data_IF_052952089720
#
_entry.id   IF_052952089720
#
_cell.length_a   1.000
_cell.length_b   1.000
_cell.length_c   1.000
_cell.angle_alpha   90.00
_cell.angle_beta   90.00
_cell.angle_gamma   90.00
#
_symmetry.space_group_name_H-M   'P 1'
#
loop_
_entity.id
_entity.type
_entity.pdbx_description
1 polymer ?
#
# COMPACT_ATOMS: atom_id res chain seq x y z
N UNK A 1 25.26 5.40 -43.74
CA UNK A 1 26.32 5.41 -42.53
C UNK A 1 26.41 6.89 -42.39
N UNK A 2 26.69 7.62 -43.21
CA UNK A 2 27.10 9.00 -42.96
C UNK A 2 26.17 9.84 -42.50
N UNK A 3 24.92 9.77 -42.89
CA UNK A 3 23.90 10.43 -42.50
C UNK A 3 23.60 10.48 -40.96
N UNK A 4 23.77 9.63 -40.58
CA UNK A 4 23.97 9.49 -38.47
C UNK A 4 24.86 10.17 -38.22
N UNK A 5 26.00 10.13 -38.71
CA UNK A 5 27.15 11.05 -38.32
C UNK A 5 27.25 12.66 -38.08
N UNK A 6 26.59 12.82 -39.31
CA UNK A 6 26.70 14.36 -39.21
C UNK A 6 25.57 15.01 -38.57
N UNK A 7 24.42 14.23 -38.52
CA UNK A 7 23.14 14.56 -37.12
C UNK A 7 24.04 14.51 -36.11
N UNK A 8 24.74 13.58 -35.54
CA UNK A 8 25.00 13.42 -34.41
C UNK A 8 26.34 14.92 -33.87
N UNK A 9 26.78 15.38 -34.99
CA UNK A 9 27.93 16.23 -35.25
C UNK A 9 27.21 17.61 -34.72
N UNK A 10 26.23 17.56 -35.50
CA UNK A 10 25.52 18.94 -35.57
C UNK A 10 24.41 18.97 -34.01
N UNK A 11 23.84 18.02 -33.30
CA UNK A 11 23.36 17.98 -32.20
C UNK A 11 24.17 18.22 -31.05
N UNK A 12 25.49 17.39 -31.30
CA UNK A 12 26.87 17.68 -30.69
C UNK A 12 27.21 19.23 -30.61
N UNK A 13 27.46 20.24 -31.34
CA UNK A 13 27.54 21.69 -31.97
C UNK A 13 26.29 22.03 -30.86
N UNK A 14 25.15 21.69 -31.52
CA UNK A 14 24.13 22.21 -30.73
C UNK A 14 24.01 22.10 -29.02
N UNK A 15 24.19 21.52 -28.59
CA UNK A 15 24.56 21.00 -27.23
C UNK A 15 26.01 22.03 -26.92
N UNK A 16 26.79 21.79 -27.35
CA UNK A 16 27.74 22.52 -26.47
C UNK A 16 27.70 24.59 -26.64
N UNK A 17 26.83 24.70 -27.41
CA UNK A 17 26.45 26.04 -27.78
C UNK A 17 25.26 26.25 -26.66
N UNK A 18 24.42 25.40 -26.19
CA UNK A 18 22.81 25.43 -25.52
C UNK A 18 23.86 25.14 -23.94
N UNK A 19 25.01 24.71 -24.00
CA UNK A 19 25.40 24.62 -22.22
C UNK A 19 26.29 25.77 -22.13
N UNK A 20 26.83 26.35 -22.86
CA UNK A 20 27.53 27.92 -22.89
C UNK A 20 27.24 28.99 -22.50
N UNK A 21 25.68 28.64 -23.80
CA UNK A 21 24.80 29.91 -23.48
C UNK A 21 23.89 29.98 -22.19
N UNK A 22 23.54 29.00 -21.59
CA UNK A 22 22.38 28.70 -20.46
C UNK A 22 23.45 28.76 -18.81
N UNK A 23 24.60 28.48 -18.92
CA UNK A 23 25.37 28.19 -17.37
C UNK A 23 25.08 29.49 -16.60
N UNK A 24 25.68 30.61 -17.15
CA UNK A 24 25.33 32.46 -16.77
C UNK A 24 23.95 32.37 -16.16
N UNK A 25 23.04 31.97 -17.11
CA UNK A 25 21.44 32.13 -16.58
C UNK A 25 21.22 31.10 -15.74
N UNK A 26 21.50 29.88 -15.89
CA UNK A 26 21.08 28.72 -14.30
C UNK A 26 21.50 29.29 -13.48
N UNK A 27 22.88 29.92 -13.03
CA UNK A 27 23.35 31.04 -12.27
C UNK A 27 22.81 31.69 -11.30
N UNK A 28 22.35 32.66 -12.04
CA UNK A 28 21.39 33.97 -11.91
C UNK A 28 19.76 33.14 -12.00
N UNK A 29 19.46 32.40 -12.45
CA UNK A 29 17.87 31.61 -11.88
C UNK A 29 17.83 30.87 -10.61
N UNK A 30 19.22 30.38 -10.45
CA UNK A 30 18.85 29.83 -9.03
C UNK A 30 18.65 30.27 -7.78
N UNK A 31 19.63 32.28 -7.85
CA UNK A 31 19.11 33.31 -6.74
C UNK A 31 17.78 33.31 -6.75
N UNK A 32 17.01 33.60 -7.98
CA UNK A 32 15.91 34.01 -8.22
C UNK A 32 14.98 33.44 -8.06
N UNK A 33 14.88 31.77 -7.66
CA UNK A 33 13.44 31.00 -7.19
C UNK A 33 12.97 31.35 -6.11
N UNK A 34 11.38 31.29 -6.13
CA UNK A 34 10.65 30.71 -7.33
C UNK A 34 10.49 31.67 -8.20
N UNK A 35 10.50 32.37 -8.69
CA UNK A 35 10.54 32.93 -10.19
C UNK A 35 9.92 31.95 -11.14
N UNK A 36 8.83 32.09 -11.74
CA UNK A 36 8.48 31.09 -12.93
C UNK A 36 9.42 31.21 -13.85
N UNK A 37 10.00 32.51 -14.45
CA UNK A 37 11.20 32.20 -15.22
C UNK A 37 12.56 31.52 -14.84
N UNK A 38 13.21 31.72 -13.86
CA UNK A 38 13.66 30.79 -13.15
C UNK A 38 13.55 29.47 -13.28
N UNK A 39 12.24 29.13 -13.57
CA UNK A 39 12.47 27.78 -13.17
C UNK A 39 12.27 27.50 -15.13
N UNK A 40 11.99 27.57 -15.49
CA UNK A 40 11.56 27.72 -17.15
C UNK A 40 13.05 27.55 -17.62
N UNK A 41 13.90 28.64 -16.63
CA UNK A 41 15.90 28.37 -17.32
C UNK A 41 16.33 26.82 -16.52
N UNK A 42 15.85 26.25 -15.73
CA UNK A 42 16.23 25.11 -15.19
C UNK A 42 15.06 24.08 -15.78
N UNK A 43 14.47 23.87 -16.11
CA UNK A 43 13.65 22.92 -16.73
C UNK A 43 14.06 22.55 -18.84
N UNK A 44 14.57 23.85 -18.74
CA UNK A 44 15.63 24.07 -20.52
C UNK A 44 16.86 23.23 -19.85
N UNK A 45 17.75 23.78 -18.68
CA UNK A 45 19.02 22.92 -18.16
C UNK A 45 18.79 21.81 -18.31
N UNK A 46 17.87 21.18 -17.42
CA UNK A 46 17.45 19.69 -17.40
C UNK A 46 17.73 19.11 -18.58
N UNK A 47 16.77 19.25 -19.69
CA UNK A 47 16.66 19.22 -20.67
C UNK A 47 17.67 19.08 -21.65
N UNK A 48 19.03 20.13 -21.66
CA UNK A 48 19.96 20.16 -21.95
C UNK A 48 20.96 18.98 -21.41
N UNK A 49 21.18 19.12 -19.89
CA UNK A 49 21.91 17.88 -19.66
C UNK A 49 21.32 16.41 -20.12
N UNK A 50 20.42 16.14 -19.93
CA UNK A 50 19.63 15.38 -20.82
C UNK A 50 19.85 14.33 -21.82
N UNK A 51 20.07 15.81 -22.97
CA UNK A 51 20.63 15.34 -24.46
C UNK A 51 22.00 15.27 -24.60
N UNK A 52 22.66 16.00 -23.71
CA UNK A 52 24.29 15.52 -23.66
C UNK A 52 24.42 14.28 -23.10
N UNK A 53 23.48 13.57 -21.96
CA UNK A 53 23.86 12.57 -21.77
C UNK A 53 23.38 11.20 -22.84
N UNK A 54 22.21 11.73 -23.64
CA UNK A 54 21.81 11.25 -24.56
C UNK A 54 22.63 10.93 -26.00
N UNK A 55 23.57 11.76 -26.32
CA UNK A 55 24.62 11.93 -27.14
C UNK A 55 25.90 11.34 -26.49
N UNK A 56 25.72 10.49 -25.34
CA UNK A 56 27.35 10.37 -24.76
C UNK A 56 28.28 11.01 -24.87
N UNK A 57 28.03 12.36 -24.26
CA UNK A 57 29.09 13.84 -24.22
C UNK A 57 29.45 13.69 -22.74
N UNK A 58 30.59 13.10 -22.44
CA UNK A 58 31.68 13.40 -21.35
C UNK A 58 31.13 14.97 -20.66
N UNK A 59 30.53 15.27 -19.75
CA UNK A 59 30.19 16.08 -18.73
C UNK A 59 30.77 16.82 -17.72
N UNK A 60 31.57 17.85 -18.22
CA UNK A 60 31.70 18.27 -16.99
C UNK A 60 31.97 18.60 -15.65
N UNK A 61 32.47 17.87 -14.68
CA UNK A 61 31.96 17.98 -13.43
C UNK A 61 31.10 19.25 -12.81
N UNK A 62 31.94 20.47 -13.11
CA UNK A 62 31.43 21.68 -13.07
C UNK A 62 29.90 22.19 -13.97
N UNK A 63 29.24 21.01 -14.82
CA UNK A 63 28.07 21.31 -15.20
C UNK A 63 26.94 20.32 -14.66
N UNK A 64 27.71 20.16 -13.37
CA UNK A 64 26.50 19.00 -12.54
C UNK A 64 26.69 19.08 -10.83
N UNK A 65 26.87 20.59 -10.77
CA UNK A 65 26.69 21.28 -9.64
C UNK A 65 25.84 22.18 -8.97
N UNK A 66 24.69 21.95 -9.81
CA UNK A 66 23.16 23.28 -9.66
C UNK A 66 22.38 22.50 -8.82
N UNK A 67 22.51 21.01 -8.81
CA UNK A 67 20.89 20.72 -7.91
C UNK A 67 20.78 20.82 -6.54
N UNK A 68 22.69 20.90 -6.00
CA UNK A 68 22.62 20.88 -4.48
C UNK A 68 22.32 22.06 -4.06
N UNK A 69 22.50 23.21 -4.44
CA UNK A 69 22.38 24.72 -4.21
C UNK A 69 20.89 25.12 -4.35
N UNK A 70 20.52 24.54 -5.63
CA UNK A 70 19.07 25.09 -5.76
C UNK A 70 18.22 23.81 -4.55
N UNK A 71 18.41 22.99 -4.63
CA UNK A 71 17.10 21.99 -3.27
C UNK A 71 17.47 23.07 -1.94
N UNK A 72 18.61 23.14 -1.86
CA UNK A 72 19.05 24.34 -0.63
C UNK A 72 18.25 25.56 -0.67
N UNK A 73 18.21 26.34 -1.73
CA UNK A 73 17.57 27.26 -1.98
C UNK A 73 15.87 27.03 -1.66
N UNK A 74 15.60 26.18 -2.50
CA UNK A 74 13.85 25.02 -2.03
C UNK A 74 13.17 24.91 -1.16
N UNK A 75 14.37 24.13 -0.18
CA UNK A 75 14.45 23.89 0.73
C UNK A 75 14.25 24.78 2.15
N UNK A 76 14.51 26.23 1.78
CA UNK A 76 14.49 27.33 2.49
C UNK A 76 13.05 28.09 1.90
N UNK A 77 12.17 27.78 1.35
CA UNK A 77 11.11 29.20 1.04
C UNK A 77 9.94 28.10 1.61
N UNK A 78 9.36 29.14 1.78
CA UNK A 78 7.75 28.53 2.11
C UNK A 78 6.97 28.14 0.93
N UNK A 79 6.37 26.98 1.53
CA UNK A 79 5.61 25.84 0.91
C UNK A 79 3.91 26.43 0.74
N UNK A 80 3.87 27.86 0.84
CA UNK A 80 2.43 28.02 0.37
C UNK A 80 2.20 28.88 -1.21
N UNK A 81 2.96 28.78 -1.95
CA UNK A 81 2.92 28.92 -3.13
C UNK A 81 2.97 28.17 -4.08
N UNK A 82 2.50 28.20 -4.82
CA UNK A 82 2.05 26.96 -6.28
C UNK A 82 3.01 27.01 -7.19
N UNK A 83 4.18 28.29 -7.05
CA UNK A 83 5.51 28.64 -7.61
C UNK A 83 6.60 27.70 -6.68
N UNK A 84 6.22 27.16 -5.48
CA UNK A 84 7.04 26.18 -4.43
C UNK A 84 6.88 25.08 -5.15
N UNK A 85 5.87 24.44 -5.87
CA UNK A 85 5.77 22.95 -5.83
C UNK A 85 6.54 22.75 -7.87
N UNK A 86 6.34 23.80 -8.29
CA UNK A 86 6.93 24.43 -9.40
C UNK A 86 8.43 23.65 -9.37
N UNK A 87 9.11 24.67 -8.51
CA UNK A 87 10.47 24.51 -7.97
C UNK A 87 11.32 23.38 -7.61
N UNK A 88 10.16 22.51 -6.55
CA UNK A 88 10.69 21.53 -6.03
C UNK A 88 10.86 20.64 -6.90
N UNK A 89 9.34 20.36 -8.06
CA UNK A 89 9.58 19.26 -9.15
C UNK A 89 11.20 19.78 -10.26
N UNK A 90 11.25 20.83 -10.24
CA UNK A 90 12.38 21.34 -11.24
C UNK A 90 13.74 21.08 -11.21
N UNK A 91 13.67 21.32 -9.38
CA UNK A 91 14.63 20.66 -8.14
C UNK A 91 15.28 19.20 -8.09
N UNK A 92 14.62 18.44 -8.10
CA UNK A 92 14.27 16.70 -8.56
C UNK A 92 14.33 16.26 -9.34
N UNK A 93 13.63 17.28 -10.58
CA UNK A 93 14.44 16.61 -11.78
C UNK A 93 15.72 17.04 -12.54
N UNK A 94 16.58 18.08 -12.08
CA UNK A 94 17.59 18.23 -12.30
C UNK A 94 18.62 17.34 -11.28
N UNK A 95 17.96 17.32 -9.95
CA UNK A 95 19.05 16.58 -9.12
C UNK A 95 18.91 14.92 -9.70
N UNK A 96 18.18 14.31 -10.33
CA UNK A 96 18.20 13.17 -10.99
C UNK A 96 19.00 12.91 -12.45
N UNK A 97 18.29 14.11 -13.03
CA UNK A 97 19.36 13.87 -14.62
C UNK A 97 20.93 14.15 -14.16
N UNK A 98 21.52 14.89 -13.17
CA UNK A 98 22.74 15.24 -13.00
C UNK A 98 23.19 13.59 -12.32
N UNK A 99 22.50 13.16 -11.22
CA UNK A 99 22.90 12.33 -10.51
C UNK A 99 23.43 10.68 -11.73
N UNK A 100 22.53 10.61 -13.07
CA UNK A 100 22.35 10.21 -14.41
C UNK A 100 23.53 10.39 -14.67
N UNK A 101 24.47 10.86 -14.85
CA UNK A 101 25.76 11.94 -15.52
C UNK A 101 27.11 11.84 -14.30
N UNK A 102 26.75 11.24 -13.27
CA UNK A 102 28.27 11.51 -12.43
C UNK A 102 28.65 10.15 -12.47
N UNK A 103 29.77 9.66 -12.29
CA UNK A 103 31.18 8.42 -11.87
C UNK A 103 30.10 7.61 -10.90
N UNK A 104 30.64 6.44 -10.48
CA UNK A 104 30.46 5.83 -9.27
C UNK A 104 30.92 6.50 -8.02
N UNK A 105 32.03 7.16 -8.24
CA UNK A 105 32.41 7.54 -7.12
C UNK A 105 31.45 9.18 -6.86
N UNK A 106 31.01 9.02 -5.32
CA UNK A 106 30.20 10.29 -5.23
C UNK A 106 28.72 10.13 -5.25
N UNK A 107 28.35 8.68 -6.25
CA UNK A 107 27.30 8.96 -6.60
C UNK A 107 25.97 8.48 -5.51
N UNK A 108 26.55 7.74 -4.91
CA UNK A 108 25.98 7.35 -3.26
C UNK A 108 25.18 8.70 -2.21
N UNK A 109 26.34 9.82 -2.21
CA UNK A 109 25.94 11.02 -1.38
C UNK A 109 24.86 11.73 -1.92
N UNK A 110 24.94 11.85 -2.99
CA UNK A 110 23.92 12.39 -4.29
C UNK A 110 22.93 11.92 -4.45
N UNK A 111 22.91 10.19 -3.95
CA UNK A 111 21.81 9.90 -3.93
C UNK A 111 20.99 9.71 -2.43
N UNK A 112 21.79 10.58 -1.51
CA UNK A 112 20.86 10.58 -0.02
C UNK A 112 20.42 11.87 -0.31
N UNK A 113 21.23 12.60 -0.56
CA UNK A 113 20.49 14.39 -1.03
C UNK A 113 19.38 14.26 -2.04
N UNK A 114 19.33 13.32 -2.58
CA UNK A 114 18.06 13.77 -3.94
C UNK A 114 17.11 12.82 -3.42
N UNK A 115 17.08 12.16 -2.13
CA UNK A 115 16.19 11.02 -1.62
C UNK A 115 15.44 12.20 -0.65
N UNK A 116 16.20 12.24 0.16
CA UNK A 116 16.19 13.21 1.45
C UNK A 116 15.02 14.47 1.10
N UNK A 117 15.54 14.86 -0.24
CA UNK A 117 14.89 16.42 -0.99
C UNK A 117 13.65 15.82 -1.29
N UNK A 118 13.55 14.82 -1.92
CA UNK A 118 11.90 13.83 -2.23
C UNK A 118 11.21 14.03 -0.84
N UNK A 119 11.81 13.67 0.00
CA UNK A 119 10.89 13.30 1.38
C UNK A 119 10.31 14.54 1.96
N UNK A 120 11.35 15.27 1.71
CA UNK A 120 11.29 16.86 2.52
C UNK A 120 10.41 17.47 1.61
N UNK A 121 10.14 17.35 0.26
CA UNK A 121 9.57 18.58 -0.54
C UNK A 121 7.83 17.48 -0.55
N UNK A 122 8.14 16.47 0.12
CA UNK A 122 6.36 15.68 0.20
C UNK A 122 6.20 16.27 1.29
N UNK A 123 6.61 16.26 2.31
CA UNK A 123 6.25 16.48 3.90
C UNK A 123 5.71 18.00 3.63
N UNK A 124 6.13 19.07 3.00
CA UNK A 124 5.63 20.61 2.33
C UNK A 124 4.82 20.20 1.77
N UNK A 125 4.74 19.75 1.21
CA UNK A 125 3.46 19.47 -0.76
C UNK A 125 2.12 20.08 -0.07
N UNK A 126 1.64 20.34 -0.84
CA UNK A 126 -0.23 20.23 -1.25
C UNK A 126 -0.38 19.01 -1.55
N UNK A 127 -1.77 18.23 -1.75
CA UNK A 127 -1.86 17.25 -2.37
C UNK A 127 -1.85 16.76 -4.00
N UNK A 128 -1.88 17.78 -4.48
CA UNK A 128 -1.59 18.33 -6.09
C UNK A 128 -0.06 18.28 -6.31
N UNK A 129 0.46 18.57 -5.78
CA UNK A 129 2.19 18.70 -5.74
C UNK A 129 2.87 17.31 -5.74
N UNK A 130 2.13 16.84 -4.25
CA UNK A 130 2.49 15.14 -4.23
C UNK A 130 2.85 14.64 -5.63
N UNK A 131 1.71 14.48 -6.71
CA UNK A 131 1.45 13.82 -7.69
C UNK A 131 2.48 14.54 -8.46
N UNK A 132 2.69 15.35 -8.59
CA UNK A 132 4.14 16.20 -9.70
C UNK A 132 5.45 15.16 -9.28
N UNK A 133 5.53 15.69 -7.64
CA UNK A 133 7.17 14.83 -7.57
C UNK A 133 6.96 13.69 -7.56
N UNK A 134 5.76 12.99 -7.16
CA UNK A 134 5.57 11.40 -7.72
C UNK A 134 6.13 10.61 -8.95
N UNK A 135 5.29 11.70 -9.74
CA UNK A 135 6.00 11.47 -11.27
C UNK A 135 7.09 11.80 -11.46
N UNK A 136 7.84 12.52 -11.13
CA UNK A 136 9.42 13.01 -11.46
C UNK A 136 10.15 11.66 -10.45
N UNK A 137 9.85 11.53 -9.17
CA UNK A 137 10.59 10.19 -8.89
C UNK A 137 10.42 9.07 -9.34
N UNK A 138 9.30 8.79 -9.68
CA UNK A 138 8.46 7.49 -10.63
C UNK A 138 9.90 7.33 -11.95
N UNK A 139 9.79 8.22 -12.44
CA UNK A 139 10.52 8.22 -13.91
C UNK A 139 11.91 8.12 -13.93
N UNK A 140 12.51 8.46 -12.54
CA UNK A 140 14.30 8.89 -11.91
C UNK A 140 14.19 7.32 -11.77
N UNK A 141 13.41 6.66 -11.10
CA UNK A 141 14.19 5.10 -9.77
C UNK A 141 13.79 3.78 -11.40
N UNK A 142 12.59 3.85 -12.48
CA UNK A 142 12.85 3.59 -13.24
C UNK A 142 14.58 3.25 -14.12
N UNK A 143 14.97 4.30 -13.72
CA UNK A 143 16.44 4.32 -14.87
C UNK A 143 17.72 4.24 -14.25
N UNK A 144 17.37 3.87 -12.66
CA UNK A 144 18.34 3.59 -11.22
C UNK A 144 18.88 2.44 -11.73
N UNK A 145 20.30 1.94 -11.95
CA UNK A 145 20.64 0.61 -11.23
C UNK A 145 20.77 -0.22 -10.02
N UNK A 146 20.20 -1.48 -10.32
CA UNK A 146 19.79 -2.45 -9.45
C UNK A 146 20.55 -2.51 -8.22
N UNK A 147 21.30 -2.33 -8.45
CA UNK A 147 22.23 -1.46 -6.93
C UNK A 147 22.10 -0.20 -6.50
N UNK A 148 22.10 0.88 -7.29
CA UNK A 148 21.54 2.23 -6.69
C UNK A 148 19.78 2.07 -6.33
N UNK A 149 19.31 1.34 -6.96
CA UNK A 149 18.01 1.32 -6.07
C UNK A 149 18.00 0.63 -4.99
N UNK A 150 18.92 -0.34 -5.38
CA UNK A 150 18.77 -1.05 -3.39
C UNK A 150 19.79 -0.68 -2.55
N UNK A 151 20.59 0.75 -3.06
CA UNK A 151 20.80 1.85 -1.60
C UNK A 151 19.96 2.69 -1.54
N UNK A 152 18.80 3.09 -2.12
CA UNK A 152 17.89 3.97 -1.73
C UNK A 152 16.94 2.99 -0.57
N UNK A 153 16.77 1.74 -1.40
CA UNK A 153 15.74 1.18 -0.35
C UNK A 153 16.11 0.76 0.86
N UNK A 154 17.41 0.63 0.72
CA UNK A 154 18.15 0.35 2.12
C UNK A 154 18.14 1.71 3.25
N UNK A 155 18.26 2.87 2.51
CA UNK A 155 18.54 4.57 2.86
C UNK A 155 16.93 4.48 3.72
N UNK A 156 15.80 3.94 2.79
CA UNK A 156 14.40 4.64 3.33
C UNK A 156 14.32 3.31 4.53
N UNK A 157 14.78 2.25 4.39
CA UNK A 157 14.54 1.25 5.98
C UNK A 157 15.16 1.89 7.18
N UNK A 158 16.68 2.20 6.78
CA UNK A 158 17.15 2.97 8.01
C UNK A 158 16.28 3.95 8.57
N UNK A 159 15.88 4.73 7.81
CA UNK A 159 14.98 5.89 7.79
C UNK A 159 14.13 5.23 8.56
N UNK A 160 12.88 4.55 8.32
CA UNK A 160 11.87 4.30 8.69
C UNK A 160 11.95 3.31 10.73
N UNK A 161 13.23 2.73 10.46
CA UNK A 161 14.11 1.74 11.90
C UNK A 161 14.14 3.17 12.67
N UNK A 162 14.88 4.17 12.12
CA UNK A 162 15.66 5.13 13.38
C UNK A 162 14.04 6.23 13.80
N UNK A 163 13.02 6.17 13.28
CA UNK A 163 11.99 7.74 13.31
C UNK A 163 10.98 6.44 14.97
N UNK A 164 11.16 7.73 15.81
CA UNK A 164 9.58 7.06 16.88
C UNK A 164 8.55 7.70 15.81
N UNK A 165 7.47 6.97 16.94
CA UNK A 165 6.24 8.00 16.49
C UNK A 165 5.96 9.23 16.21
N UNK A 166 5.68 9.90 15.62
CA UNK A 166 4.94 11.54 15.96
C UNK A 166 5.89 12.39 15.06
N UNK A 167 6.76 12.18 14.40
CA UNK A 167 7.44 12.82 14.06
C UNK A 167 7.25 13.33 12.34
N UNK A 168 7.25 14.46 12.33
CA UNK A 168 6.88 15.16 10.31
C UNK A 168 7.36 14.46 9.61
N UNK A 169 8.15 13.40 9.21
CA UNK A 169 8.73 13.08 8.33
C UNK A 169 8.08 11.43 8.59
N UNK A 170 7.17 11.21 9.22
CA UNK A 170 6.82 9.17 9.71
C UNK A 170 5.62 9.07 8.15
N UNK A 171 5.18 10.16 7.88
CA UNK A 171 4.28 10.30 6.61
C UNK A 171 5.23 10.28 5.10
N UNK A 172 5.45 11.24 4.70
CA UNK A 172 6.59 11.39 3.82
C UNK A 172 7.25 9.79 3.91
N UNK A 173 7.67 9.68 4.60
CA UNK A 173 8.65 8.01 4.18
C UNK A 173 7.48 7.18 4.04
N UNK A 174 6.56 7.11 4.65
CA UNK A 174 5.11 5.27 4.77
C UNK A 174 5.28 5.79 2.90
N UNK A 175 4.74 7.20 2.63
CA UNK A 175 4.09 7.36 1.26
C UNK A 175 5.75 7.36 0.38
N UNK A 176 6.86 7.57 0.13
CA UNK A 176 8.11 7.44 -0.51
C UNK A 176 8.16 5.55 -0.75
N UNK A 177 8.20 4.69 0.54
CA UNK A 177 7.66 3.26 0.62
C UNK A 177 7.00 2.78 -0.75
N UNK A 178 5.90 3.36 -0.61
CA UNK A 178 4.73 3.22 -1.50
C UNK A 178 4.83 3.56 -3.08
N UNK A 179 5.50 4.43 -3.43
CA UNK A 179 5.92 5.12 -4.71
C UNK A 179 7.28 4.27 -5.22
N UNK A 180 7.92 3.85 -4.33
CA UNK A 180 9.16 3.12 -4.77
C UNK A 180 8.76 1.62 -4.87
N UNK A 181 8.30 0.96 -3.99
CA UNK A 181 7.55 -0.20 -3.98
C UNK A 181 6.73 -0.35 -5.48
N UNK A 182 6.00 0.67 -5.77
CA UNK A 182 5.31 1.00 -7.07
C UNK A 182 6.52 0.78 -8.20
N UNK A 183 7.51 1.31 -8.23
CA UNK A 183 8.28 1.91 -9.40
C UNK A 183 9.40 1.52 -9.23
N UNK A 184 9.71 0.01 -9.94
CA UNK A 184 11.14 0.10 -9.41
C UNK A 184 11.75 -0.48 -11.19
N UNK A 185 13.39 -0.19 -11.46
CA UNK A 185 13.59 -0.65 -12.25
C UNK A 185 13.47 -2.30 -13.17
N UNK A 186 14.11 -2.02 -14.23
CA UNK A 186 14.04 -3.60 -14.86
C UNK A 186 15.14 -4.50 -13.75
N UNK A 187 14.86 -5.77 -13.54
CA UNK A 187 16.15 -6.94 -12.89
C UNK A 187 15.82 -6.67 -11.37
N UNK A 188 15.14 -5.82 -11.05
CA UNK A 188 15.68 -5.27 -9.40
C UNK A 188 14.30 -5.85 -8.39
N UNK A 189 14.04 -6.61 -8.84
CA UNK A 189 12.67 -7.56 -8.20
C UNK A 189 12.74 -8.23 -6.75
N UNK A 190 14.01 -8.73 -7.25
CA UNK A 190 14.71 -9.22 -5.47
C UNK A 190 14.79 -8.01 -4.58
N UNK A 191 15.39 -6.98 -5.17
CA UNK A 191 15.53 -6.09 -3.96
C UNK A 191 13.86 -5.39 -3.53
N UNK A 192 12.78 -5.18 -4.61
CA UNK A 192 11.73 -4.63 -4.45
C UNK A 192 10.94 -5.52 -3.34
N UNK A 193 11.60 -6.86 -3.38
CA UNK A 193 10.82 -8.07 -2.71
C UNK A 193 11.16 -8.00 -1.30
N UNK A 194 12.63 -7.91 -1.15
CA UNK A 194 13.66 -7.89 0.22
C UNK A 194 12.72 -6.61 1.27
N UNK A 195 12.74 -5.58 0.29
CA UNK A 195 12.28 -4.39 0.99
C UNK A 195 10.67 -4.48 1.51
N UNK A 196 9.78 -4.43 0.19
CA UNK A 196 8.69 -5.32 0.98
C UNK A 196 8.53 -6.00 2.27
N UNK A 197 9.26 -7.43 2.32
CA UNK A 197 9.37 -7.70 3.28
C UNK A 197 9.54 -7.33 4.61
N UNK A 198 10.58 -6.88 4.07
CA UNK A 198 11.03 -5.47 5.64
C UNK A 198 10.58 -4.78 6.26
N UNK A 199 9.83 -3.49 5.45
CA UNK A 199 8.94 -2.30 5.47
C UNK A 199 7.48 -3.47 6.82
N UNK A 200 7.39 -4.69 6.29
CA UNK A 200 6.00 -5.36 7.16
C UNK A 200 6.38 -5.74 8.17
N UNK A 201 7.75 -5.97 8.19
CA UNK A 201 8.48 -6.27 9.56
C UNK A 201 8.27 -5.29 10.39
N UNK A 202 8.72 -4.38 9.90
CA UNK A 202 9.18 -2.88 10.51
C UNK A 202 7.52 -2.39 10.97
N UNK A 203 6.91 -2.54 10.65
CA UNK A 203 5.83 -2.02 10.74
C UNK A 203 4.93 -3.06 11.81
N UNK A 204 5.19 -4.25 11.96
CA UNK A 204 4.78 -5.10 13.10
C UNK A 204 5.66 -5.15 14.05
N UNK A 205 6.29 -4.49 14.14
CA UNK A 205 7.84 -4.34 15.48
C UNK A 205 7.76 -2.88 16.00
N UNK A 206 7.65 -2.19 15.48
CA UNK A 206 6.81 -0.68 15.96
C UNK A 206 6.00 -0.50 16.22
N UNK A 207 5.85 -0.11 17.45
CA UNK A 207 4.52 0.40 17.78
C UNK A 207 3.90 1.89 17.39
N UNK A 208 5.10 2.38 16.82
CA UNK A 208 4.67 3.55 15.74
C UNK A 208 3.62 3.47 14.84
N UNK A 209 3.99 2.62 14.29
CA UNK A 209 3.18 2.37 12.93
C UNK A 209 2.18 1.51 13.38
N UNK A 210 1.82 0.89 14.61
CA UNK A 210 0.61 -0.13 15.45
C UNK A 210 -0.62 0.35 15.78
N UNK A 211 0.04 1.65 16.26
CA UNK A 211 -0.67 2.46 17.43
C UNK A 211 -0.68 4.31 16.99
N UNK A 212 0.00 4.64 15.81
CA UNK A 212 0.19 5.99 15.36
C UNK A 212 -1.10 6.09 14.78
N UNK A 213 -1.88 7.59 14.77
CA UNK A 213 -2.48 8.07 14.17
C UNK A 213 -3.30 7.63 13.32
N UNK A 214 -4.70 7.79 12.96
CA UNK A 214 -5.26 6.88 11.90
C UNK A 214 -4.44 7.26 10.21
N UNK A 215 -3.77 8.16 10.08
CA UNK A 215 -3.13 8.41 8.77
C UNK A 215 -1.86 7.60 8.73
N UNK A 216 -1.41 7.23 9.91
CA UNK A 216 -0.13 6.70 9.52
C UNK A 216 -0.81 5.17 9.31
N UNK A 217 -1.68 4.42 10.28
CA UNK A 217 -2.02 3.55 9.56
C UNK A 217 -2.81 3.29 8.36
N UNK A 218 -3.69 4.13 7.98
CA UNK A 218 -3.42 4.03 6.34
C UNK A 218 -2.71 4.44 5.60
N UNK A 219 -1.91 5.05 5.75
CA UNK A 219 -0.72 5.06 5.22
C UNK A 219 0.19 3.17 4.95
N UNK A 220 0.35 3.13 6.05
CA UNK A 220 0.67 1.59 5.96
C UNK A 220 0.13 0.50 5.10
N UNK A 221 -1.05 0.25 5.43
CA UNK A 221 -2.09 0.07 4.95
C UNK A 221 -2.46 0.04 3.58
N UNK A 222 -2.26 1.34 2.97
CA UNK A 222 -2.04 1.49 1.74
C UNK A 222 -1.05 1.17 0.63
N UNK A 223 0.31 0.89 1.04
CA UNK A 223 1.44 0.63 1.18
C UNK A 223 1.25 -1.23 0.80
N UNK A 224 0.74 -1.92 2.17
CA UNK A 224 0.47 -3.30 1.70
C UNK A 224 -0.68 -3.78 1.17
N UNK A 225 -1.42 -3.05 0.80
CA UNK A 225 -2.66 -2.78 -0.47
C UNK A 225 -1.83 -2.79 -2.08
N UNK A 226 -0.74 -2.02 -2.08
CA UNK A 226 -0.72 -2.01 -3.28
C UNK A 226 0.41 -2.81 -3.25
N UNK A 227 0.96 -3.30 -2.33
CA UNK A 227 1.81 -4.32 -2.88
C UNK A 227 1.10 -5.98 -3.13
N UNK A 228 -0.03 -6.05 -2.29
CA UNK A 228 -1.13 -7.26 -2.98
C UNK A 228 -2.18 -6.75 -4.16
N UNK A 229 -2.19 -5.38 -4.59
CA UNK A 229 -3.47 -5.40 -5.72
C UNK A 229 -2.28 -5.12 -7.06
N UNK A 230 -1.24 -4.46 -6.62
CA UNK A 230 -0.51 -3.83 -8.33
C UNK A 230 0.92 -4.60 -8.70
N UNK A 231 1.44 -5.31 -7.31
CA UNK A 231 2.55 -6.25 -7.70
C UNK A 231 2.17 -7.37 -7.12
N UNK A 232 1.43 -8.26 -7.29
CA UNK A 232 0.54 -9.66 -6.43
C UNK A 232 1.74 -10.58 -6.75
N UNK A 233 2.53 -10.81 -8.16
CA UNK A 233 3.31 -11.21 -8.75
C UNK A 233 5.19 -11.62 -7.93
N UNK A 234 4.96 -10.26 -7.12
CA UNK A 234 6.03 -9.65 -6.14
C UNK A 234 6.05 -10.68 -5.18
N UNK A 235 4.85 -10.66 -4.17
CA UNK A 235 3.99 -11.39 -3.09
C UNK A 235 5.10 -12.83 -2.84
N UNK A 236 5.53 -13.02 -1.74
CA UNK A 236 6.23 -14.50 -1.31
C UNK A 236 5.51 -14.88 -0.49
N UNK A 237 5.43 -16.26 -0.43
CA UNK A 237 4.78 -16.96 1.16
C UNK A 237 5.62 -16.76 2.27
N UNK A 238 6.31 -15.90 2.58
CA UNK A 238 7.07 -15.83 3.66
C UNK A 238 6.31 -14.03 4.05
N UNK A 239 6.01 -13.88 3.18
CA UNK A 239 5.39 -12.38 3.51
C UNK A 239 3.54 -12.10 4.01
N UNK A 240 3.36 -13.57 3.80
CA UNK A 240 1.78 -13.41 4.54
C UNK A 240 1.57 -14.18 5.71
N UNK A 241 2.55 -14.18 6.54
CA UNK A 241 2.26 -14.55 8.13
C UNK A 241 2.54 -12.72 8.85
N UNK A 242 3.14 -12.26 8.03
CA UNK A 242 4.15 -10.97 8.42
C UNK A 242 2.57 -9.67 7.93
N UNK A 243 2.04 -9.98 6.93
CA UNK A 243 0.44 -9.15 6.37
C UNK A 243 -0.32 -9.87 7.48
N UNK A 244 -0.74 -10.95 7.85
CA UNK A 244 -1.71 -11.45 8.58
C UNK A 244 -1.39 -10.80 9.96
N UNK A 245 -0.43 -11.33 10.54
CA UNK A 245 -0.21 -10.16 11.71
C UNK A 245 -0.47 -9.08 11.90
N UNK A 246 -0.19 -8.13 11.11
CA UNK A 246 -0.31 -6.71 10.90
C UNK A 246 -1.52 -6.14 10.68
N UNK A 247 -2.52 -6.83 9.87
CA UNK A 247 -3.88 -7.09 9.86
C UNK A 247 -4.82 -7.40 11.12
N UNK A 248 -3.89 -8.32 12.00
CA UNK A 248 -4.22 -8.98 13.20
C UNK A 248 -4.33 -7.73 14.29
N UNK A 249 -3.17 -7.36 13.99
CA UNK A 249 -2.51 -5.96 15.24
C UNK A 249 -3.87 -4.83 15.03
N UNK A 250 -3.88 -4.67 13.63
CA UNK A 250 -4.89 -3.29 13.55
C UNK A 250 -6.37 -4.04 14.02
N UNK A 251 -6.82 -4.66 13.73
CA UNK A 251 -8.15 -5.73 14.31
C UNK A 251 -8.01 -6.07 15.70
N UNK A 252 -7.37 -5.99 16.62
CA UNK A 252 -7.12 -6.52 17.82
C UNK A 252 -7.71 -5.46 18.99
N UNK A 253 -8.63 -5.72 19.59
CA UNK A 253 -9.08 -4.89 20.76
C UNK A 253 -7.63 -3.72 21.52
N UNK A 254 -8.35 -2.59 21.65
CA UNK A 254 -7.24 -1.73 22.43
C UNK A 254 -6.90 -2.19 23.66
N UNK A 255 -5.67 -2.42 24.14
CA UNK A 255 -5.34 -2.39 25.51
C UNK A 255 -4.91 -1.20 25.79
N UNK A 256 -5.47 -0.83 27.31
CA UNK A 256 -5.79 0.07 28.28
C UNK A 256 -5.01 1.45 28.13
N UNK A 257 -3.65 1.11 27.71
CA UNK A 257 -2.47 2.56 27.56
C UNK A 257 -3.00 4.08 26.50
N UNK A 258 -3.41 3.25 25.82
CA UNK A 258 -4.04 4.22 24.12
C UNK A 258 -5.49 4.89 24.27
N UNK A 259 -5.22 6.26 23.87
CA UNK A 259 -6.43 6.99 23.62
C UNK A 259 -7.14 6.37 22.33
N UNK A 260 -8.37 6.32 22.05
CA UNK A 260 -9.32 5.73 21.41
C UNK A 260 -9.21 7.22 20.06
N UNK A 261 -9.39 6.83 18.55
CA UNK A 261 -9.56 7.59 17.96
C UNK A 261 -10.47 8.47 18.14
N UNK A 262 -11.18 9.83 18.09
CA UNK A 262 -12.09 10.57 17.98
C UNK A 262 -13.36 10.49 17.15
N UNK A 263 -12.96 9.69 15.81
CA UNK A 263 -13.48 9.54 15.01
C UNK A 263 -12.79 8.17 14.54
N UNK A 264 -14.59 7.01 13.90
CA UNK A 264 -14.00 5.90 13.14
C UNK A 264 -13.32 5.94 11.65
N UNK A 265 -12.30 5.24 11.53
CA UNK A 265 -11.38 5.60 10.34
C UNK A 265 -11.98 4.33 9.59
N UNK A 266 -13.48 4.64 8.69
CA UNK A 266 -13.33 3.79 7.48
C UNK A 266 -12.85 3.40 6.42
N UNK A 267 -11.79 4.77 6.32
CA UNK A 267 -10.51 3.93 5.20
C UNK A 267 -9.48 3.09 5.74
N UNK A 268 -10.05 2.42 6.82
CA UNK A 268 -8.72 1.62 7.47
C UNK A 268 -9.21 -0.03 7.32
N UNK A 269 -10.80 0.12 7.43
CA UNK A 269 -11.67 -1.00 7.24
C UNK A 269 -11.41 -1.45 5.47
N UNK A 270 -11.46 -0.29 5.04
CA UNK A 270 -11.59 -0.74 3.68
C UNK A 270 -10.36 -1.05 2.91
N UNK A 271 -8.89 -0.45 3.87
CA UNK A 271 -7.63 -1.15 3.19
C UNK A 271 -7.68 -2.24 3.60
N UNK A 272 -8.01 -2.87 4.86
CA UNK A 272 -8.34 -4.51 5.22
C UNK A 272 -8.56 -5.11 4.70
N UNK A 273 -9.74 -5.02 4.20
CA UNK A 273 -11.09 -5.72 3.40
C UNK A 273 -10.24 -6.15 1.63
N UNK A 274 -10.15 -4.95 1.23
CA UNK A 274 -8.76 -4.65 -0.22
C UNK A 274 -7.43 -5.42 -0.10
N UNK A 275 -7.13 -5.64 0.87
CA UNK A 275 -6.18 -6.32 1.30
C UNK A 275 -5.86 -7.63 1.02
N UNK A 276 -6.67 -8.26 2.02
CA UNK A 276 -7.63 -9.05 2.16
C UNK A 276 -8.37 -9.96 0.99
N UNK A 277 -9.10 -9.47 0.61
CA UNK A 277 -9.60 -9.43 -1.12
C UNK A 277 -8.74 -10.08 -2.27
N UNK A 278 -7.31 -8.76 -2.19
CA UNK A 278 -6.37 -8.95 -3.01
C UNK A 278 -5.71 -10.15 -2.79
N UNK A 279 -5.35 -10.79 -1.71
CA UNK A 279 -4.56 -12.25 -1.52
C UNK A 279 -5.55 -13.08 -2.01
N UNK A 280 -6.59 -12.82 -1.57
CA UNK A 280 -7.75 -14.31 -1.93
C UNK A 280 -8.28 -14.64 -3.58
N UNK A 281 -8.06 -13.34 -4.16
CA UNK A 281 -8.32 -13.24 -5.83
C UNK A 281 -6.65 -13.22 -6.61
N UNK A 282 -6.34 -13.11 -6.00
CA UNK A 282 -4.61 -13.06 -6.86
C UNK A 282 -3.64 -13.72 -6.66
N UNK A 283 -3.57 -14.15 -5.36
CA UNK A 283 -2.61 -14.96 -5.09
C UNK A 283 -3.20 -16.12 -4.11
N UNK A 284 -4.40 -16.89 -4.20
CA UNK A 284 -4.82 -17.86 -3.81
C UNK A 284 -3.85 -19.26 -3.65
N UNK A 285 -3.05 -19.40 -4.46
CA UNK A 285 -2.03 -20.44 -4.36
C UNK A 285 -1.09 -20.00 -2.75
N UNK A 286 -0.88 -19.13 -2.46
CA UNK A 286 -0.06 -19.01 -1.36
C UNK A 286 -0.81 -18.82 -0.19
N UNK A 287 -2.18 -19.00 -0.16
CA UNK A 287 -2.74 -19.01 0.94
C UNK A 287 -3.21 -20.20 1.77
N UNK A 288 -2.78 -21.32 1.33
CA UNK A 288 -3.08 -22.83 1.45
C UNK A 288 -2.33 -22.79 2.82
N UNK A 289 -1.20 -22.36 3.06
CA UNK A 289 -0.47 -22.58 4.58
C UNK A 289 -0.68 -21.69 5.73
N UNK A 290 -1.64 -20.78 5.30
CA UNK A 290 -2.22 -19.50 6.04
C UNK A 290 -3.65 -19.41 6.02
N UNK A 291 -4.24 -20.63 6.04
CA UNK A 291 -5.61 -20.46 6.21
C UNK A 291 -6.58 -20.01 7.91
N UNK A 292 -5.58 -20.56 8.42
CA UNK A 292 -6.02 -19.88 10.03
C UNK A 292 -6.19 -19.02 10.39
N UNK A 293 -5.08 -18.15 9.70
CA UNK A 293 -4.41 -16.69 9.79
C UNK A 293 -5.44 -15.52 8.85
N UNK A 294 -6.07 -16.36 8.15
CA UNK A 294 -6.78 -15.60 6.87
C UNK A 294 -8.83 -16.04 7.92
N UNK A 295 -8.45 -16.93 8.71
CA UNK A 295 -9.97 -17.30 9.44
C UNK A 295 -9.91 -16.13 10.05
N UNK A 296 -8.94 -15.74 11.15
CA UNK A 296 -8.98 -15.00 12.25
C UNK A 296 -9.20 -13.81 11.97
N UNK A 297 -8.72 -13.39 10.79
CA UNK A 297 -8.58 -11.47 10.28
C UNK A 297 -10.35 -11.36 9.98
N UNK A 298 -10.77 -12.18 9.48
CA UNK A 298 -12.50 -12.59 8.81
C UNK A 298 -13.21 -12.67 10.13
N UNK A 299 -13.10 -13.33 10.91
CA UNK A 299 -13.90 -13.32 11.99
C UNK A 299 -13.26 -12.11 13.15
N UNK A 300 -12.15 -11.05 13.09
CA UNK A 300 -12.15 -9.76 13.54
C UNK A 300 -13.01 -9.10 12.76
N UNK A 301 -12.74 -9.20 11.37
CA UNK A 301 -13.90 -7.95 10.63
C UNK A 301 -15.09 -7.74 10.91
N UNK A 302 -15.78 -9.49 11.35
CA UNK A 302 -17.08 -9.82 11.74
C UNK A 302 -17.09 -8.85 13.16
N UNK A 303 -16.50 -8.46 14.09
CA UNK A 303 -16.53 -8.43 15.30
C UNK A 303 -16.65 -7.24 15.20
N UNK A 304 -15.67 -5.97 14.41
CA UNK A 304 -15.84 -4.70 14.25
C UNK A 304 -16.72 -3.80 13.75
N UNK A 305 -17.76 -4.94 12.85
CA UNK A 305 -19.18 -4.41 12.43
C UNK A 305 -20.26 -4.22 13.71
N UNK A 306 -19.81 -4.38 15.20
CA UNK A 306 -20.76 -4.48 15.78
C UNK A 306 -20.94 -2.96 16.29
N UNK A 307 -22.48 -2.81 16.89
CA UNK A 307 -22.34 -1.42 17.52
C UNK A 307 -23.17 -1.70 18.99
N UNK A 308 -22.41 -0.61 19.73
CA UNK A 308 -22.82 -0.26 21.17
C UNK A 308 -24.48 -0.45 20.93
N UNK A 309 -25.07 -0.98 22.18
CA UNK A 309 -27.13 -0.96 22.26
C UNK A 309 -27.18 0.66 22.70
N UNK A 310 -27.92 1.31 22.08
CA UNK A 310 -28.76 2.18 22.90
C UNK A 310 -28.88 1.86 24.24
N UNK A 311 -28.77 3.46 24.96
CA UNK A 311 -28.72 3.57 26.04
C UNK A 311 -27.46 2.41 27.14
N UNK A 312 -26.49 2.28 26.76
CA UNK A 312 -25.26 2.03 27.66
C UNK A 312 -24.69 3.14 28.80
N UNK A 313 -24.85 2.60 29.90
CA UNK A 313 -24.29 2.85 30.93
C UNK A 313 -22.63 3.46 30.87
N UNK A 314 -22.35 4.92 31.09
CA UNK A 314 -20.82 4.91 30.78
C UNK A 314 -19.52 3.97 30.97
N UNK A 315 -19.76 3.59 32.02
CA UNK A 315 -18.94 2.08 32.67
C UNK A 315 -18.62 0.74 31.53
N UNK A 316 -20.01 0.85 31.25
CA UNK A 316 -20.41 0.06 30.21
C UNK A 316 -19.87 0.13 29.11
N UNK A 317 -20.07 1.21 28.61
CA UNK A 317 -19.93 1.81 26.74
C UNK A 317 -17.58 1.77 27.18
N UNK A 318 -17.72 1.84 28.02
CA UNK A 318 -16.05 2.23 28.18
C UNK A 318 -15.63 0.92 28.30
N UNK A 319 -16.18 0.02 28.65
CA UNK A 319 -15.83 -1.24 28.63
C UNK A 319 -15.52 -2.12 27.45
N UNK A 320 -16.75 -1.44 27.19
CA UNK A 320 -17.27 -2.08 25.19
C UNK A 320 -16.06 -1.61 24.26
N UNK A 321 -15.80 -0.19 24.64
CA UNK A 321 -15.04 0.54 23.62
C UNK A 321 -13.37 -0.19 23.70
N UNK A 322 -13.03 -0.79 24.77
CA UNK A 322 -11.67 -1.53 25.24
C UNK A 322 -12.19 -3.07 24.09
N UNK A 323 -13.30 -3.49 23.49
CA UNK A 323 -13.41 -4.66 22.97
C UNK A 323 -13.09 -4.09 21.38
N UNK A 324 -12.74 -3.16 20.64
CA UNK A 324 -12.82 -2.61 19.85
C UNK A 324 -11.65 -2.22 19.30
N UNK A 325 -11.24 -2.10 18.23
CA UNK A 325 -10.04 -1.70 17.25
C UNK A 325 -9.91 -0.21 17.92
N UNK A 326 -8.03 0.32 18.02
CA UNK A 326 -8.49 1.64 18.35
C UNK A 326 -8.37 2.89 17.10
N UNK A 327 -8.83 2.33 15.79
CA UNK A 327 -9.04 3.32 14.96
C UNK A 327 -11.00 3.30 15.23
N UNK A 328 -11.91 2.56 15.35
CA UNK A 328 -13.05 2.85 15.46
C UNK A 328 -13.20 3.27 16.58
N UNK A 329 -14.34 4.74 16.72
CA UNK A 329 -15.27 4.97 17.66
C UNK A 329 -16.41 4.09 18.20
N UNK A 330 -16.91 3.71 19.14
CA UNK A 330 -17.89 3.13 19.18
C UNK A 330 -19.30 4.26 18.86
N UNK A 331 -19.13 5.32 19.12
CA UNK A 331 -20.42 6.41 19.17
C UNK A 331 -20.46 6.35 17.41
N UNK A 332 -19.68 6.34 16.46
CA UNK A 332 -19.72 6.18 15.60
C UNK A 332 -19.01 4.64 14.39
N UNK A 333 -19.97 4.02 14.79
CA UNK A 333 -19.56 2.64 14.22
C UNK A 333 -20.19 2.58 12.94
N UNK A 334 -19.01 1.44 12.21
CA UNK A 334 -19.28 0.78 11.01
C UNK A 334 -20.61 0.77 10.32
N UNK A 335 -20.59 1.10 9.14
CA UNK A 335 -22.00 1.08 8.47
C UNK A 335 -21.83 -0.85 7.44
N UNK A 336 -23.23 -0.12 6.68
CA UNK A 336 -23.68 -1.09 5.38
C UNK A 336 -22.70 -1.06 4.20
N UNK A 337 -22.15 -0.11 4.37
CA UNK A 337 -21.02 -0.14 3.10
C UNK A 337 -19.93 -0.66 3.53
N UNK A 338 -19.33 -0.96 4.82
CA UNK A 338 -18.47 -1.77 5.41
C UNK A 338 -18.71 -3.24 5.49
N UNK A 339 -20.08 -3.57 5.86
CA UNK A 339 -20.36 -4.94 5.63
C UNK A 339 -20.88 -5.47 4.51
N UNK A 340 -21.09 -4.52 3.53
CA UNK A 340 -20.91 -4.99 2.26
C UNK A 340 -19.64 -5.16 1.20
N UNK A 341 -18.36 -4.43 1.84
CA UNK A 341 -17.17 -4.45 1.48
C UNK A 341 -16.94 -6.03 1.97
N UNK A 342 -16.78 -6.51 3.14
CA UNK A 342 -16.76 -7.66 4.06
C UNK A 342 -17.27 -8.73 3.26
N UNK A 343 -18.65 -8.83 2.89
CA UNK A 343 -19.19 -9.81 1.91
C UNK A 343 -18.74 -9.75 0.98
N UNK A 344 -18.56 -8.91 0.26
CA UNK A 344 -17.47 -9.12 -1.33
C UNK A 344 -16.49 -10.27 -1.04
N UNK A 345 -15.66 -9.78 0.43
CA UNK A 345 -14.50 -10.84 0.75
C UNK A 345 -14.87 -12.15 0.62
N UNK A 346 -15.92 -12.57 1.92
CA UNK A 346 -16.34 -13.61 1.92
C UNK A 346 -16.78 -14.46 0.74
N UNK A 347 -17.25 -13.84 -0.66
CA UNK A 347 -17.91 -14.36 -1.61
C UNK A 347 -16.49 -14.45 -2.51
N UNK A 348 -15.87 -13.76 -2.30
CA UNK A 348 -14.72 -14.36 -3.09
C UNK A 348 -14.01 -15.46 -2.97
N UNK A 349 -13.80 -16.07 -2.01
CA UNK A 349 -13.83 -17.13 -1.57
C UNK A 349 -14.12 -18.32 -2.36
N UNK A 350 -15.44 -18.54 -3.07
CA UNK A 350 -16.28 -19.05 -4.00
C UNK A 350 -16.21 -18.99 -5.20
N UNK A 351 -15.29 -17.56 -5.80
CA UNK A 351 -14.49 -16.95 -6.88
C UNK A 351 -13.81 -18.06 -7.22
N UNK A 352 -13.91 -18.97 -8.53
CA UNK A 352 -12.77 -19.35 -9.09
C UNK A 352 -11.44 -18.69 -9.91
N UNK A 353 -10.61 -18.48 -9.59
CA UNK A 353 -9.52 -17.24 -9.99
C UNK A 353 -8.24 -18.58 -10.07
N UNK A 354 -7.99 -18.18 -11.50
CA UNK A 354 -6.65 -18.56 -11.93
C UNK A 354 -5.17 -17.76 -11.51
N UNK A 355 -4.93 -18.36 -10.87
CA UNK A 355 -3.58 -18.10 -10.11
C UNK A 355 -2.23 -17.26 -10.78
N UNK A 356 -1.98 -16.22 -10.84
CA UNK A 356 -1.50 -15.02 -11.76
C UNK A 356 0.36 -15.27 -11.48
N UNK A 357 0.90 -16.65 -11.48
CA UNK A 357 2.17 -17.36 -11.95
C UNK A 357 2.78 -17.04 -12.71
N UNK A 358 4.02 -15.74 -12.55
CA UNK A 358 4.61 -15.76 -13.61
C UNK A 358 5.44 -16.87 -13.38
N UNK A 359 5.43 -17.75 -14.22
CA UNK A 359 6.74 -18.90 -14.65
C UNK A 359 7.75 -18.18 -15.91
N UNK A 360 8.48 -17.89 -15.28
CA UNK A 360 9.52 -16.92 -16.02
C UNK A 360 10.50 -17.72 -16.46
N UNK A 361 10.28 -17.03 -17.87
CA UNK A 361 11.37 -17.49 -18.54
C UNK A 361 12.08 -18.77 -19.33
N UNK A 362 11.71 -20.05 -18.75
CA UNK A 362 11.89 -21.46 -19.25
C UNK A 362 11.30 -21.35 -20.18
N UNK A 363 11.98 -22.00 -21.64
CA UNK A 363 10.93 -22.59 -22.86
C UNK A 363 10.41 -23.58 -22.76
N UNK A 364 9.32 -23.22 -22.22
CA UNK A 364 7.69 -24.51 -22.11
C UNK A 364 7.74 -24.93 -23.85
N UNK A 365 8.37 -25.93 -23.86
CA UNK A 365 8.11 -27.16 -24.94
C UNK A 365 6.41 -27.17 -25.26
N UNK A 366 6.18 -26.48 -26.27
CA UNK A 366 4.67 -25.99 -26.66
C UNK A 366 3.44 -27.23 -26.38
N UNK A 367 3.96 -28.17 -26.40
CA UNK A 367 3.40 -29.59 -26.00
C UNK A 367 2.31 -29.82 -24.39
N UNK A 368 2.07 -29.47 -23.44
CA UNK A 368 2.33 -29.38 -21.89
C UNK A 368 2.01 -28.47 -21.04
N UNK A 369 0.89 -27.27 -21.80
CA UNK A 369 0.43 -26.15 -21.21
C UNK A 369 -1.06 -26.70 -21.09
N UNK A 370 -0.94 -27.71 -20.26
CA UNK A 370 -2.12 -28.16 -18.86
C UNK A 370 -2.68 -26.36 -19.03
N UNK A 371 -3.75 -26.28 -19.59
CA UNK A 371 -4.66 -24.94 -18.58
C UNK A 371 -4.94 -24.96 -17.74
N UNK A 372 -4.12 -23.94 -17.10
CA UNK A 372 -4.22 -23.75 -15.26
C UNK A 372 -5.63 -23.85 -15.10
N UNK A 373 -6.62 -24.56 -14.35
CA UNK A 373 -7.65 -25.19 -14.08
C UNK A 373 -8.09 -23.70 -12.76
N UNK A 374 -9.09 -23.15 -13.42
CA UNK A 374 -9.60 -21.77 -12.43
C UNK A 374 -10.33 -22.59 -11.39
N UNK A 375 -9.85 -22.59 -10.25
CA UNK A 375 -10.35 -23.12 -8.73
C UNK A 375 -10.67 -22.01 -7.75
N UNK A 376 -11.50 -22.84 -6.67
CA UNK A 376 -11.87 -21.65 -6.05
C UNK A 376 -10.75 -22.01 -4.61
N UNK A 377 -11.13 -21.15 -3.70
CA UNK A 377 -10.41 -21.15 -2.11
C UNK A 377 -11.35 -22.17 -1.65
N UNK A 378 -12.63 -21.83 -1.47
CA UNK A 378 -13.72 -22.49 -0.84
C UNK A 378 -13.95 -24.19 -0.66
N UNK A 379 -13.42 -24.92 -1.03
CA UNK A 379 -12.51 -26.34 -0.89
C UNK A 379 -11.74 -26.43 0.18
N UNK A 380 -10.69 -25.67 0.45
CA UNK A 380 -9.44 -25.79 1.27
C UNK A 380 -10.21 -24.93 2.45
N UNK A 381 -10.83 -23.68 2.04
CA UNK A 381 -11.29 -23.18 3.19
C UNK A 381 -12.54 -23.85 4.16
N UNK A 382 -13.12 -24.69 3.58
CA UNK A 382 -14.53 -25.38 4.50
C UNK A 382 -14.07 -25.65 5.68
N UNK A 383 -12.76 -25.80 6.14
CA UNK A 383 -12.55 -26.23 7.35
C UNK A 383 -12.78 -24.97 8.23
N UNK A 384 -12.20 -24.08 7.86
CA UNK A 384 -12.37 -23.33 8.61
C UNK A 384 -13.27 -21.96 8.20
N UNK A 385 -14.22 -22.32 8.10
CA UNK A 385 -15.75 -21.49 7.66
C UNK A 385 -16.47 -21.55 8.93
N UNK A 386 -16.59 -22.72 9.52
CA UNK A 386 -17.34 -22.89 10.80
C UNK A 386 -16.85 -21.80 12.04
N UNK A 387 -15.50 -21.78 11.93
CA UNK A 387 -15.38 -20.69 13.16
C UNK A 387 -15.57 -19.28 12.90
N UNK A 388 -15.52 -18.82 11.33
CA UNK A 388 -15.84 -17.60 10.96
C UNK A 388 -17.60 -17.23 11.31
N UNK A 389 -18.44 -18.60 10.59
CA UNK A 389 -19.94 -18.33 11.06
C UNK A 389 -20.20 -18.00 12.45
N UNK A 390 -19.24 -18.90 13.46
CA UNK A 390 -19.26 -18.80 14.92
C UNK A 390 -19.43 -17.65 15.61
N UNK A 391 -17.62 -16.88 14.82
CA UNK A 391 -17.90 -15.34 15.39
C UNK A 391 -18.96 -14.88 14.65
N UNK A 392 -19.39 -14.41 13.64
CA UNK A 392 -20.91 -13.98 13.55
C UNK A 392 -22.13 -13.81 14.39
N UNK A 393 -22.33 -15.43 14.52
CA UNK A 393 -23.23 -15.69 16.13
C UNK A 393 -22.98 -15.02 17.07
N UNK A 394 -21.58 -15.37 17.41
CA UNK A 394 -21.37 -14.60 18.90
C UNK A 394 -21.42 -12.77 18.81
N UNK A 395 -21.01 -11.85 17.80
CA UNK A 395 -21.54 -10.82 17.24
C UNK A 395 -22.42 -10.31 17.41
N UNK A 396 -23.49 -11.13 16.68
CA UNK A 396 -25.02 -11.08 16.17
C UNK A 396 -25.53 -11.05 18.05
N UNK A 397 -24.94 -12.25 19.04
CA UNK A 397 -25.48 -12.12 20.39
C UNK A 397 -25.05 -12.00 21.20
N UNK A 398 -23.90 -10.68 21.05
CA UNK A 398 -23.45 -10.28 21.98
C UNK A 398 -24.52 -9.19 22.82
N UNK A 399 -24.20 -9.45 24.51
CA UNK A 399 -25.34 -8.73 25.25
C UNK A 399 -24.91 -7.34 25.54
N UNK A 400 -24.00 -6.48 25.11
CA UNK A 400 -23.50 -5.54 25.05
C UNK A 400 -23.97 -4.33 23.83
N UNK A 401 -23.87 -5.46 22.22
CA UNK A 401 -23.90 -4.84 21.49
C UNK A 401 -24.75 -5.45 20.30
N UNK A 402 -25.25 -4.99 19.29
CA UNK A 402 -25.89 -5.18 18.29
C UNK A 402 -25.32 -5.41 16.74
N UNK A 403 -25.98 -6.20 15.93
CA UNK A 403 -25.61 -6.04 14.74
C UNK A 403 -26.81 -5.66 14.35
N UNK A 404 -26.88 -4.30 13.19
CA UNK A 404 -27.89 -4.09 12.80
C UNK A 404 -29.07 -4.49 12.11
N UNK A 405 -29.83 -4.33 11.64
CA UNK A 405 -30.55 -4.97 10.43
C UNK A 405 -30.00 -4.40 9.17
N UNK A 406 -29.33 -3.26 8.61
CA UNK A 406 -29.13 -3.22 8.03
C UNK A 406 -27.79 -3.42 7.64
N UNK A 407 -27.31 -3.86 8.40
CA UNK A 407 -25.49 -3.97 8.68
C UNK A 407 -25.66 -5.97 7.98
N UNK A 408 -26.88 -6.80 8.92
CA UNK A 408 -27.27 -8.06 8.72
C UNK A 408 -27.15 -8.16 7.17
N UNK A 409 -27.58 -7.80 6.45
CA UNK A 409 -28.91 -7.55 5.24
C UNK A 409 -27.20 -7.21 4.06
N UNK A 410 -26.32 -6.72 4.52
CA UNK A 410 -25.57 -6.14 3.50
C UNK A 410 -24.78 -7.10 3.91
N UNK A 411 -23.90 -7.85 4.53
CA UNK A 411 -23.03 -9.03 5.14
C UNK A 411 -23.94 -10.17 4.70
N UNK A 412 -25.12 -10.35 4.26
CA UNK A 412 -25.89 -11.48 3.72
C UNK A 412 -25.13 -12.54 2.95
N UNK A 413 -24.82 -11.76 1.48
CA UNK A 413 -24.40 -12.85 0.81
C UNK A 413 -23.08 -13.06 1.12
N UNK A 414 -22.11 -12.91 1.76
CA UNK A 414 -20.76 -13.72 2.40
C UNK A 414 -21.16 -14.43 2.96
N UNK A 415 -21.97 -14.23 4.11
CA UNK A 415 -22.61 -15.67 5.16
C UNK A 415 -23.15 -16.44 4.28
N UNK A 416 -23.77 -16.19 3.15
CA UNK A 416 -24.23 -17.55 2.77
C UNK A 416 -22.99 -18.35 1.56
N UNK A 417 -22.37 -18.08 1.12
CA UNK A 417 -21.22 -18.14 0.49
C UNK A 417 -20.24 -19.57 1.57
N UNK A 418 -20.19 -18.51 2.82
CA UNK A 418 -19.63 -19.59 4.24
C UNK A 418 -20.42 -20.63 4.30
N UNK A 419 -21.83 -20.84 3.99
CA UNK A 419 -23.03 -21.25 4.39
C UNK A 419 -22.67 -22.70 3.20
N UNK A 420 -22.40 -22.20 1.63
CA UNK A 420 -22.49 -23.20 0.98
C UNK A 420 -21.33 -24.07 0.75
N UNK A 421 -20.52 -23.46 1.79
CA UNK A 421 -18.60 -24.30 1.74
C UNK A 421 -19.46 -25.09 3.17
N UNK A 422 -19.82 -24.87 3.94
CA UNK A 422 -20.07 -26.10 5.12
C UNK A 422 -20.82 -27.42 4.84
N UNK A 423 -20.54 -28.93 4.89
CA UNK A 423 -21.52 -29.86 4.73
C UNK A 423 -22.50 -29.96 6.36
N UNK A 424 -23.28 -30.79 6.25
CA UNK A 424 -24.01 -30.83 7.20
C UNK A 424 -23.84 -31.23 8.26
N UNK A 425 -22.30 -32.13 8.36
CA UNK A 425 -21.65 -32.74 9.56
C UNK A 425 -21.46 -31.73 10.54
N UNK A 426 -20.39 -31.09 9.65
CA UNK A 426 -19.66 -29.45 9.91
C UNK A 426 -20.62 -28.92 10.69
N UNK A 427 -21.64 -28.37 9.87
CA UNK A 427 -22.58 -27.27 10.45
C UNK A 427 -23.13 -28.13 11.66
N UNK A 428 -23.41 -29.31 11.92
CA UNK A 428 -24.46 -30.21 13.10
C UNK A 428 -22.77 -30.02 14.19
N UNK A 429 -21.71 -30.11 13.82
CA UNK A 429 -20.62 -30.08 14.98
C UNK A 429 -20.42 -29.40 15.03
N UNK A 430 -20.22 -27.83 14.20
CA UNK A 430 -20.79 -26.14 14.94
C UNK A 430 -21.20 -26.05 16.34
N UNK A 431 -23.19 -26.81 15.64
CA UNK A 431 -24.07 -26.49 16.53
C UNK A 431 -24.18 -26.66 17.96
N UNK A 432 -23.02 -27.86 17.86
CA UNK A 432 -23.07 -28.72 19.27
C UNK A 432 -21.91 -27.98 20.19
N UNK A 433 -20.64 -27.94 19.15
CA UNK A 433 -19.53 -27.31 20.43
C UNK A 433 -18.98 -26.20 20.04
N UNK A 434 -19.54 -25.12 19.56
CA UNK A 434 -18.79 -23.62 19.11
C UNK A 434 -20.02 -22.99 19.34
N UNK A 435 -21.41 -23.07 19.49
CA UNK A 435 -22.50 -21.91 20.07
C UNK A 435 -23.14 -21.87 20.93
N UNK A 436 -23.44 -21.39 21.40
CA UNK A 436 -24.47 -21.19 22.92
C UNK A 436 -26.29 -21.02 22.45
N UNK A 437 -26.60 -21.08 23.45
CA UNK A 437 -28.19 -21.12 22.94
C UNK A 437 -28.72 -20.26 22.00
N UNK A 438 -28.19 -18.85 22.24
CA UNK A 438 -28.67 -17.96 21.42
C UNK A 438 -28.36 -17.87 19.93
N UNK A 439 -26.49 -18.35 19.60
CA UNK A 439 -25.84 -18.27 18.70
C UNK A 439 -26.14 -19.82 17.25
N UNK A 440 -27.23 -20.20 18.27
CA UNK A 440 -27.91 -21.58 17.49
C UNK A 440 -29.21 -21.06 17.13
N UNK A 441 -29.58 -20.14 17.43
CA UNK A 441 -31.16 -19.93 17.09
C UNK A 441 -30.58 -18.94 15.98
N UNK A 442 -29.25 -18.15 15.64
CA UNK A 442 -28.95 -17.10 15.16
C UNK A 442 -28.35 -17.99 13.85
N UNK A 443 -28.01 -18.87 13.67
CA UNK A 443 -26.75 -19.78 13.09
C UNK A 443 -28.57 -20.53 12.60
N UNK A 444 -29.56 -21.29 12.79
CA UNK A 444 -30.43 -21.76 12.53
C UNK A 444 -31.49 -21.35 11.27
N UNK A 445 -31.50 -19.79 12.10
CA UNK A 445 -31.95 -18.41 11.27
C UNK A 445 -31.32 -17.76 9.88
N UNK A 446 -30.05 -18.42 9.76
CA UNK A 446 -29.07 -18.07 8.42
C UNK A 446 -29.43 -19.00 7.93
N UNK A 447 -29.24 -20.34 8.34
CA UNK A 447 -29.06 -21.33 7.46
C UNK A 447 -30.06 -21.96 6.87
N UNK A 448 -31.39 -21.51 7.50
CA UNK A 448 -32.74 -21.61 6.57
C UNK A 448 -32.99 -20.32 5.40
N UNK A 449 -32.45 -19.52 5.51
CA UNK A 449 -32.74 -18.38 4.79
C UNK A 449 -31.79 -19.03 4.04
N UNK A 450 -30.31 -19.38 3.68
CA UNK A 450 -29.42 -19.96 2.84
C UNK A 450 -30.38 -21.00 1.88
N UNK A 451 -31.16 -22.01 2.62
CA UNK A 451 -31.49 -23.07 2.13
C UNK A 451 -32.81 -22.83 1.01
N UNK A 452 -33.26 -21.53 1.56
CA UNK A 452 -34.65 -20.95 0.75
C UNK A 452 -33.69 -20.28 -0.11
N UNK A 453 -32.67 -19.83 -0.49
CA UNK A 453 -32.52 -18.91 -1.54
C UNK A 453 -31.77 -19.57 -2.53
N UNK A 454 -31.01 -20.99 -1.57
CA UNK A 454 -30.01 -22.33 -2.63
C UNK A 454 -31.52 -22.78 -3.80
N UNK A 455 -32.46 -22.83 -3.40
CA UNK A 455 -33.58 -23.57 -3.81
C UNK A 455 -34.32 -22.48 -4.79
N UNK A 456 -34.34 -21.55 -4.63
CA UNK A 456 -35.45 -20.86 -5.78
C UNK A 456 -34.60 -20.40 -6.82
N UNK A 457 -33.53 -20.89 -7.92
CA UNK A 457 -32.37 -20.44 -8.59
C UNK A 457 -32.73 -21.87 -9.55
N UNK A 458 -33.17 -23.23 -9.11
CA UNK A 458 -33.86 -24.40 -9.71
C UNK A 458 -34.67 -24.91 -10.18
N UNK A 459 -35.79 -24.15 -10.37
CA UNK A 459 -37.31 -24.21 -10.73
C UNK A 459 -37.34 -24.09 -11.90
#
# INVERSE_FOLDING_TARGET
MSVHKDVQEGLQLLFNKLQSLLQKHVTEAIKSVPESASIRVMAVWTSVISLGKWLEVNLPEQTMIFAQPLTRKVASLSSDSADWTLAASASLSLMWVELSCVSSEGKRERLDIAFASYVLYVSKSAESGVAELDHCISAAVKTLSPEDYGYVLELLIEALRGKQPGLPLTLPLLHAARVLLNNYPQNSLKHTQTFASECISIFNNYAAYISGGSDVIVEVLRFVASYCTDRPAALRQSDLPLIFALLSNYLRPIRPIRSQAPTTSTAVFHAITTITGALIRLRRDLLSATLPHLSLVLRQLLFALRRPRPQLGRRQLDALAKTFPSWIDPRNPLGAEEAAALARVLEALTTKTIPRTHKSGGAASAGDASAAKATSLAPVFSRHAAPVLAAYADAANDPLCITPAEVRKALQPGLFALCGMLNEHTRDAMMVASLDAAGKVTMKSLWREFERQRYVGKG
#
